data_IF_455469478767
#
_entry.id   IF_455469478767
#
_cell.length_a   1.000
_cell.length_b   1.000
_cell.length_c   1.000
_cell.angle_alpha   90.00
_cell.angle_beta   90.00
_cell.angle_gamma   90.00
#
_symmetry.space_group_name_H-M   'P 1'
#
loop_
_entity.id
_entity.type
_entity.pdbx_description
1 polymer ?
#
# COMPACT_ATOMS: atom_id res chain seq x y z
N UNK A 1 -7.27 3.31 -12.81
CA UNK A 1 -5.47 3.55 -13.13
C UNK A 1 -4.70 4.55 -12.40
N UNK A 2 -5.11 5.63 -12.29
CA UNK A 2 -4.18 6.51 -11.64
C UNK A 2 -4.05 5.91 -9.64
N UNK A 3 -4.86 5.59 -9.58
CA UNK A 3 -5.54 5.38 -7.91
C UNK A 3 -3.90 4.25 -7.63
N UNK A 4 -3.99 3.25 -8.57
CA UNK A 4 -3.19 2.02 -8.70
C UNK A 4 -1.73 2.30 -8.82
N UNK A 5 -1.80 3.36 -9.82
CA UNK A 5 -0.52 3.75 -9.84
C UNK A 5 0.04 4.22 -8.41
N UNK A 6 -0.48 5.28 -8.12
CA UNK A 6 -0.23 6.20 -7.35
C UNK A 6 0.02 5.91 -5.55
N UNK A 7 -1.36 4.67 -4.99
CA UNK A 7 -1.23 3.97 -3.81
C UNK A 7 -0.39 4.56 -2.66
N UNK A 8 1.13 4.08 -3.52
CA UNK A 8 2.21 3.80 -2.63
C UNK A 8 3.54 5.21 -3.36
N UNK A 9 2.85 5.73 -3.65
CA UNK A 9 3.80 7.35 -4.01
C UNK A 9 4.54 7.84 -2.90
N UNK A 10 4.04 8.04 -1.65
CA UNK A 10 4.56 8.38 -0.75
C UNK A 10 6.20 7.52 0.13
N UNK A 11 6.21 6.31 -0.55
CA UNK A 11 6.73 5.26 -0.17
C UNK A 11 8.25 5.80 -0.76
N UNK A 12 8.31 6.84 -1.76
CA UNK A 12 9.39 7.34 -2.30
C UNK A 12 9.83 8.36 -1.11
N UNK A 13 9.17 9.38 -0.50
CA UNK A 13 9.82 9.83 1.09
C UNK A 13 9.65 9.13 2.21
N UNK A 14 9.33 8.11 2.33
CA UNK A 14 8.81 7.65 3.44
C UNK A 14 10.00 6.65 3.89
N UNK A 15 10.82 5.93 2.43
CA UNK A 15 11.71 4.98 2.81
C UNK A 15 13.05 5.60 2.11
N UNK A 16 14.73 5.73 2.87
CA UNK A 16 15.46 5.83 1.73
C UNK A 16 16.36 4.16 2.05
N UNK A 17 17.15 4.13 0.80
CA UNK A 17 18.37 3.04 0.42
C UNK A 17 19.61 3.42 0.92
N UNK A 18 20.15 2.68 1.89
CA UNK A 18 21.56 3.16 2.30
C UNK A 18 22.72 2.07 1.34
N UNK A 19 23.84 3.34 1.40
CA UNK A 19 24.99 2.36 0.09
C UNK A 19 25.08 0.84 0.30
N UNK A 20 24.31 0.16 1.14
CA UNK A 20 24.63 -1.28 1.42
C UNK A 20 23.22 -1.62 0.67
N UNK A 21 22.34 -1.29 -0.10
CA UNK A 21 21.27 -1.52 -0.30
C UNK A 21 19.97 -1.63 0.78
N UNK A 22 20.36 -1.84 2.07
CA UNK A 22 19.31 -1.93 3.10
C UNK A 22 17.99 -0.77 3.08
N UNK A 23 16.96 -0.93 3.37
CA UNK A 23 15.81 0.29 3.42
C UNK A 23 15.72 0.49 5.00
N UNK A 24 15.39 1.76 5.29
CA UNK A 24 14.82 2.08 6.26
C UNK A 24 14.46 3.37 6.03
N UNK A 25 13.24 3.54 6.78
CA UNK A 25 12.65 4.71 7.11
C UNK A 25 13.32 6.19 7.51
N UNK A 26 13.06 6.99 6.67
CA UNK A 26 13.36 8.62 7.05
C UNK A 26 12.80 9.31 7.95
N UNK A 27 12.80 10.56 8.80
CA UNK A 27 12.64 11.12 9.91
C UNK A 27 10.57 11.21 9.60
N UNK A 28 10.45 11.70 8.64
CA UNK A 28 9.25 12.08 7.91
C UNK A 28 8.29 10.86 7.68
N UNK A 29 9.17 9.83 7.08
CA UNK A 29 8.28 8.52 7.01
C UNK A 29 7.87 8.17 8.46
N UNK A 30 8.79 8.09 9.68
CA UNK A 30 8.37 7.76 10.59
C UNK A 30 7.48 8.31 11.63
N UNK A 31 7.12 9.33 11.18
CA UNK A 31 6.17 10.43 11.96
C UNK A 31 5.10 10.67 10.94
N UNK A 32 5.28 10.39 9.52
CA UNK A 32 3.92 10.87 9.09
C UNK A 32 3.62 9.23 8.15
N UNK A 33 4.02 8.35 7.63
CA UNK A 33 3.91 7.43 6.94
C UNK A 33 3.31 7.69 5.43
N UNK A 34 3.20 6.59 4.74
CA UNK A 34 3.02 7.25 3.40
C UNK A 34 2.22 7.71 3.06
N UNK A 35 0.88 7.30 3.23
CA UNK A 35 -0.25 7.37 3.22
C UNK A 35 -0.48 9.20 3.18
N UNK A 36 -0.02 9.78 4.28
CA UNK A 36 -0.20 10.88 4.72
C UNK A 36 0.70 11.87 3.69
N UNK A 37 2.63 11.84 3.27
CA UNK A 37 2.72 12.07 2.67
C UNK A 37 2.66 11.95 1.55
N UNK A 38 1.67 10.92 0.67
CA UNK A 38 1.08 10.43 -0.75
C UNK A 38 0.61 11.57 -1.27
N UNK A 39 -0.62 11.74 -0.20
CA UNK A 39 -1.82 12.77 -0.03
C UNK A 39 -1.08 14.28 -0.12
N UNK A 40 0.06 14.76 0.61
CA UNK A 40 0.43 15.88 0.30
C UNK A 40 1.30 15.94 -1.39
N UNK A 41 1.76 14.64 -1.31
CA UNK A 41 2.23 14.55 -3.00
C UNK A 41 1.14 15.13 -4.25
N UNK A 42 0.23 14.56 -3.85
CA UNK A 42 -0.97 14.87 -4.72
C UNK A 42 -1.30 16.74 -4.82
N UNK A 43 -1.36 16.80 -3.37
CA UNK A 43 -1.71 18.63 -3.59
C UNK A 43 -0.44 19.08 -4.03
N UNK A 44 0.64 18.98 -4.26
CA UNK A 44 1.84 20.11 -4.29
C UNK A 44 1.75 19.33 -5.77
N UNK A 45 1.32 18.87 -6.49
CA UNK A 45 1.60 18.40 -7.94
C UNK A 45 0.28 19.14 -8.34
N UNK A 46 -0.62 19.20 -7.55
CA UNK A 46 -2.25 19.44 -7.98
C UNK A 46 -1.93 21.18 -7.93
N UNK A 47 -1.44 21.69 -7.35
CA UNK A 47 -1.26 23.34 -7.41
C UNK A 47 0.13 23.61 -8.37
N UNK A 48 0.72 22.86 -8.67
CA UNK A 48 1.70 23.12 -9.46
C UNK A 48 1.12 23.39 -11.22
N UNK A 49 -0.32 22.40 -11.31
CA UNK A 49 -0.85 22.78 -12.51
C UNK A 49 -1.84 23.39 -12.83
N UNK A 50 -2.22 24.93 -11.96
CA UNK A 50 -2.76 25.28 -11.69
C UNK A 50 -4.40 25.28 -12.10
N UNK A 51 -5.04 23.84 -12.01
CA UNK A 51 -6.30 23.90 -12.25
C UNK A 51 -7.11 24.19 -11.35
N UNK A 52 -8.46 24.80 -11.49
CA UNK A 52 -9.11 25.62 -9.86
C UNK A 52 -10.59 24.97 -10.55
N UNK A 53 -11.32 24.02 -11.38
CA UNK A 53 -12.62 23.48 -11.64
C UNK A 53 -13.10 22.97 -10.60
N UNK A 54 -14.26 22.80 -10.78
CA UNK A 54 -14.88 22.10 -9.53
C UNK A 54 -14.87 20.33 -9.47
N UNK A 55 -14.84 20.19 -11.08
CA UNK A 55 -14.48 18.38 -11.69
C UNK A 55 -12.65 18.46 -11.49
N UNK A 56 -12.05 19.28 -11.26
CA UNK A 56 -10.40 18.46 -10.99
C UNK A 56 -10.62 18.48 -9.60
N UNK A 57 -11.10 19.40 -8.52
CA UNK A 57 -10.89 19.34 -7.53
C UNK A 57 -11.20 18.28 -6.50
N UNK A 58 -12.30 17.38 -7.56
CA UNK A 58 -12.98 16.32 -6.89
C UNK A 58 -12.37 15.19 -7.24
N UNK A 59 -11.72 15.45 -8.60
CA UNK A 59 -10.90 14.06 -8.77
C UNK A 59 -9.77 14.54 -7.78
N UNK A 60 -9.33 15.05 -7.37
CA UNK A 60 -8.20 15.21 -6.54
C UNK A 60 -8.49 14.30 -5.26
N UNK A 61 -9.49 15.52 -4.97
CA UNK A 61 -9.95 14.94 -3.31
C UNK A 61 -10.73 13.28 -3.49
N UNK A 62 -11.28 12.93 -4.53
CA UNK A 62 -11.08 11.17 -4.81
C UNK A 62 -9.66 10.35 -4.97
N UNK A 63 -8.83 10.81 -5.53
CA UNK A 63 -7.12 10.15 -5.68
C UNK A 63 -7.05 9.97 -4.39
N UNK A 64 -6.86 11.33 -3.84
CA UNK A 64 -6.62 11.10 -2.33
C UNK A 64 -6.95 10.35 -1.19
N UNK A 65 -8.40 10.38 -1.27
CA UNK A 65 -9.25 9.18 -0.62
C UNK A 65 -8.79 7.49 -1.01
N UNK A 66 -8.48 7.39 -2.28
CA UNK A 66 -7.86 6.04 -2.36
C UNK A 66 -6.66 6.32 -1.61
N UNK A 67 -5.56 6.70 -1.85
CA UNK A 67 -4.37 7.15 -1.57
C UNK A 67 -4.95 6.52 0.59
N UNK A 68 -5.67 7.52 0.98
CA UNK A 68 -5.62 7.60 2.92
C UNK A 68 -6.88 6.52 3.08
N UNK A 69 -7.06 5.48 2.16
CA UNK A 69 -8.31 4.31 2.62
C UNK A 69 -7.72 3.17 1.85
N UNK A 70 -6.63 2.97 1.41
CA UNK A 70 -5.90 1.58 0.67
C UNK A 70 -5.56 0.34 1.65
N UNK A 71 -5.65 0.87 2.64
CA UNK A 71 -5.00 -0.24 3.72
C UNK A 71 -6.06 -0.54 4.39
N UNK A 72 -7.58 -0.17 3.85
CA UNK A 72 -8.92 -0.86 4.28
C UNK A 72 -8.92 -0.62 5.74
N UNK A 73 -8.29 -0.68 7.11
CA UNK A 73 -9.06 -0.90 7.82
C UNK A 73 -8.04 0.27 8.96
N UNK A 74 -8.57 1.19 9.84
CA UNK A 74 -7.47 2.18 10.75
C UNK A 74 -6.67 0.85 11.63
N UNK A 75 -6.68 0.50 11.88
CA UNK A 75 -5.91 -0.93 12.71
C UNK A 75 -4.85 -1.68 11.78
N UNK A 76 -4.73 -1.60 10.60
CA UNK A 76 -3.97 -1.97 9.45
C UNK A 76 -3.11 -0.55 8.86
N UNK A 77 -3.46 0.27 9.73
CA UNK A 77 -2.84 1.76 9.22
C UNK A 77 -3.64 2.84 8.27
N UNK A 78 -4.81 2.61 7.80
CA UNK A 78 -5.26 3.73 7.47
C UNK A 78 -6.36 5.06 7.67
N UNK A 79 -5.65 5.65 6.87
CA UNK A 79 -6.45 7.19 7.65
C UNK A 79 -8.09 6.77 7.75
N UNK A 80 -8.91 6.49 6.97
CA UNK A 80 -10.20 6.65 6.98
C UNK A 80 -10.30 5.07 6.13
N UNK A 81 -11.51 4.71 6.25
CA UNK A 81 -11.76 3.39 5.48
C UNK A 81 -12.92 3.39 4.17
N UNK A 82 -12.35 2.60 3.14
CA UNK A 82 -12.38 2.87 1.64
C UNK A 82 -14.16 2.93 1.64
N UNK A 83 -14.51 4.41 1.13
CA UNK A 83 -15.98 4.54 0.82
C UNK A 83 -16.42 4.67 -0.83
N UNK A 84 -15.36 4.18 -1.38
CA UNK A 84 -15.57 4.33 -3.12
C UNK A 84 -15.29 2.82 -3.80
N UNK A 85 -16.08 1.89 -4.52
CA UNK A 85 -16.18 0.90 -5.57
C UNK A 85 -15.01 1.13 -5.83
N UNK A 86 -13.51 1.33 -5.95
CA UNK A 86 -12.45 1.78 -6.28
C UNK A 86 -11.65 1.62 -5.41
N UNK A 87 -11.91 2.64 -4.37
CA UNK A 87 -11.22 2.35 -3.38
C UNK A 87 -11.47 1.32 -2.51
N UNK A 88 -12.15 0.07 -2.41
CA UNK A 88 -12.81 -1.01 -2.42
C UNK A 88 -11.94 -2.01 -2.96
N UNK A 89 -12.10 -1.50 -4.08
CA UNK A 89 -11.14 -2.70 -5.39
C UNK A 89 -9.95 -2.59 -5.11
N UNK A 90 -9.31 -0.70 -4.96
CA UNK A 90 -7.99 -0.89 -4.91
C UNK A 90 -7.63 -1.58 -3.65
N UNK A 91 -7.80 -1.60 -2.67
CA UNK A 91 -7.54 -2.56 -1.11
C UNK A 91 -7.60 -3.83 -1.47
N UNK A 92 -8.27 -4.30 -2.05
CA UNK A 92 -8.51 -5.59 -1.88
C UNK A 92 -7.62 -6.02 -3.51
N UNK A 93 -7.22 -5.73 -4.10
CA UNK A 93 -5.90 -6.12 -4.86
C UNK A 93 -4.77 -6.02 -4.55
N UNK A 94 -4.79 -5.06 -3.28
CA UNK A 94 -2.98 -4.76 -2.66
C UNK A 94 -2.97 -5.81 -1.81
N UNK A 95 -4.17 -6.28 -1.13
CA UNK A 95 -4.08 -7.05 -0.01
C UNK A 95 -4.09 -8.89 -0.95
N UNK A 96 -4.33 -9.05 -1.96
CA UNK A 96 -4.37 -10.36 -2.61
C UNK A 96 -2.69 -9.81 -3.27
N UNK A 97 -2.37 -9.01 -3.85
CA UNK A 97 -0.52 -8.87 -3.87
C UNK A 97 -0.12 -9.22 -3.16
N UNK A 98 -0.13 -8.38 -1.66
CA UNK A 98 1.03 -9.13 -0.10
C UNK A 98 0.63 -10.36 0.29
N UNK A 99 -0.93 -11.00 0.09
CA UNK A 99 -0.83 -12.29 0.62
C UNK A 99 0.15 -13.35 -0.35
N UNK A 100 -0.26 -13.20 -1.51
CA UNK A 100 0.22 -13.98 -2.62
C UNK A 100 1.90 -14.02 -2.50
N UNK A 101 2.21 -12.50 -2.55
CA UNK A 101 3.85 -12.64 -2.08
C UNK A 101 4.14 -13.46 -0.29
N UNK A 102 3.64 -13.27 0.44
CA UNK A 102 3.60 -14.43 1.50
C UNK A 102 3.41 -15.38 1.49
N UNK A 103 2.60 -15.87 0.45
CA UNK A 103 2.55 -17.25 0.04
C UNK A 103 3.81 -17.58 -1.10
N UNK A 104 4.49 -17.15 -1.77
CA UNK A 104 5.76 -17.32 -2.46
C UNK A 104 6.82 -17.62 -1.63
N UNK A 105 7.07 -16.53 -0.49
CA UNK A 105 8.25 -16.49 0.61
C UNK A 105 7.80 -17.54 1.45
N UNK A 106 6.90 -18.25 1.84
CA UNK A 106 7.00 -19.17 2.84
C UNK A 106 7.42 -20.47 2.05
N UNK A 107 6.95 -20.44 1.07
CA UNK A 107 6.94 -22.10 0.12
C UNK A 107 8.27 -21.94 -0.72
N UNK A 108 9.15 -21.05 -0.76
CA UNK A 108 10.19 -21.11 -1.52
C UNK A 108 11.56 -22.11 -1.28
N UNK A 109 11.76 -22.41 0.69
CA UNK A 109 12.29 -22.97 0.74
C UNK A 109 11.93 -24.51 1.55
N UNK A 110 10.28 -24.30 1.32
CA UNK A 110 9.90 -25.55 1.98
C UNK A 110 10.24 -26.75 0.94
N UNK A 111 10.62 -27.97 1.50
CA UNK A 111 10.18 -29.42 1.54
C UNK A 111 9.37 -29.83 0.67
N UNK A 112 8.94 -30.31 -0.67
CA UNK A 112 7.85 -30.95 -1.65
C UNK A 112 7.03 -31.29 -0.56
N UNK A 113 5.63 -31.51 -0.55
CA UNK A 113 5.29 -32.75 0.16
C UNK A 113 4.98 -32.76 1.52
N UNK A 114 5.27 -31.14 1.83
CA UNK A 114 5.19 -31.02 3.80
C UNK A 114 4.46 -29.87 3.91
N UNK A 115 4.22 -29.48 4.92
CA UNK A 115 3.57 -28.28 5.25
C UNK A 115 4.43 -26.81 5.40
N UNK A 116 4.24 -26.22 5.36
CA UNK A 116 4.65 -24.39 6.22
C UNK A 116 4.48 -24.54 7.38
N UNK A 117 5.70 -23.96 8.66
CA UNK A 117 4.58 -23.34 9.78
C UNK A 117 3.97 -22.65 9.84
N UNK A 118 3.04 -22.07 10.76
CA UNK A 118 1.85 -20.93 10.45
C UNK A 118 2.61 -19.79 10.75
N UNK A 119 1.65 -19.05 9.58
CA UNK A 119 1.91 -17.94 8.84
C UNK A 119 0.94 -16.72 9.48
N UNK A 120 1.45 -15.91 9.84
CA UNK A 120 0.67 -14.91 10.89
C UNK A 120 -0.01 -14.24 10.02
N UNK A 121 0.55 -13.12 8.84
CA UNK A 121 -0.12 -12.49 7.94
C UNK A 121 -1.16 -13.42 7.05
N UNK A 122 -1.37 -14.79 7.34
CA UNK A 122 -2.11 -15.58 6.32
C UNK A 122 -3.14 -15.94 7.56
N UNK A 123 -3.52 -15.14 8.30
CA UNK A 123 -4.61 -16.25 9.50
C UNK A 123 -3.93 -17.33 10.43
N UNK A 124 -2.72 -17.31 10.46
CA UNK A 124 -1.79 -18.53 10.69
C UNK A 124 -2.24 -19.59 9.79
N UNK A 125 -2.38 -19.71 8.86
CA UNK A 125 -2.48 -20.76 7.79
C UNK A 125 -1.33 -21.43 7.67
N UNK A 126 -1.26 -22.97 7.60
CA UNK A 126 -0.48 -23.82 7.16
C UNK A 126 -0.30 -23.94 5.22
N UNK A 127 1.04 -23.56 4.36
CA UNK A 127 0.41 -23.97 3.14
C UNK A 127 0.94 -25.22 2.65
N UNK A 128 0.20 -26.07 2.02
CA UNK A 128 1.51 -27.13 1.69
C UNK A 128 2.11 -27.13 0.51
N UNK A 129 3.13 -27.41 0.54
CA UNK A 129 4.11 -27.33 -0.81
C UNK A 129 3.76 -28.98 -2.19
N UNK A 130 2.81 -28.74 -2.94
CA UNK A 130 2.83 -30.25 -3.64
C UNK A 130 4.06 -30.77 -4.09
N UNK A 131 4.48 -32.45 -4.50
CA UNK A 131 5.34 -32.69 -4.98
C UNK A 131 5.92 -32.88 -6.31
#
# INVERSE_FOLDING_TARGET
LTGIILHDIGKLKELYTDSTGNADYTPQGSLLGHLLIGCEMIDTAYNEIHLSDDESQEKVLLLKHLLASHHGKQEYGAITTPQLPEAIMLNRIDMIDAEMYQCERALEDQTNGTFTDRIFGLDNTRLYKPI
#
